data_IF_906670963111
#
_entry.id   IF_906670963111
#
_cell.length_a   1.000
_cell.length_b   1.000
_cell.length_c   1.000
_cell.angle_alpha   90.00
_cell.angle_beta   90.00
_cell.angle_gamma   90.00
#
_symmetry.space_group_name_H-M   'P 1'
#
loop_
_entity.id
_entity.type
_entity.pdbx_description
1 polymer ?
#
# COMPACT_ATOMS: atom_id res chain seq x y z
N UNK A 1 -2.98 4.30 10.55
CA UNK A 1 -2.84 4.61 9.45
C UNK A 1 -2.87 4.06 8.00
N UNK A 2 -3.33 3.93 7.02
CA UNK A 2 -3.78 3.02 5.80
C UNK A 2 -2.69 3.79 5.04
N UNK A 3 -2.24 2.18 4.13
CA UNK A 3 -1.21 2.18 3.00
C UNK A 3 -1.45 3.40 1.75
N UNK A 4 -2.71 3.58 1.97
CA UNK A 4 -3.48 3.97 0.92
C UNK A 4 -3.29 5.72 0.90
N UNK A 5 -4.01 5.92 2.12
CA UNK A 5 -3.65 7.46 3.06
C UNK A 5 -2.58 7.79 2.67
N UNK A 6 -1.25 7.27 3.43
CA UNK A 6 -0.08 7.47 2.87
C UNK A 6 0.76 7.72 2.27
N UNK A 7 0.30 7.01 1.08
CA UNK A 7 0.83 7.16 -0.19
C UNK A 7 -0.33 8.34 -1.06
N UNK A 8 -1.22 8.69 -0.63
CA UNK A 8 -2.28 9.51 -0.97
C UNK A 8 -1.84 11.26 -0.77
N UNK A 9 -1.21 11.47 0.86
CA UNK A 9 -0.85 12.21 1.33
C UNK A 9 0.36 12.53 0.83
N UNK A 10 1.45 12.00 0.28
CA UNK A 10 2.40 12.35 -0.26
C UNK A 10 2.61 12.25 -1.62
N UNK A 11 1.48 11.76 -2.32
CA UNK A 11 1.42 12.44 -3.95
C UNK A 11 2.35 11.11 -4.51
N UNK A 12 2.36 9.77 -3.55
CA UNK A 12 3.60 8.95 -4.07
C UNK A 12 2.27 7.65 -5.08
N UNK A 13 2.70 7.43 -6.24
CA UNK A 13 2.13 6.50 -6.88
C UNK A 13 2.20 5.10 -6.52
N UNK A 14 1.28 3.70 -6.69
CA UNK A 14 1.43 2.95 -5.58
C UNK A 14 2.56 2.07 -6.26
N UNK A 15 2.60 2.08 -7.66
CA UNK A 15 3.92 1.12 -8.46
C UNK A 15 4.87 1.60 -8.17
N UNK A 16 5.24 3.15 -8.15
CA UNK A 16 6.21 4.07 -7.55
C UNK A 16 6.97 3.55 -5.85
N UNK A 17 6.31 3.67 -5.48
CA UNK A 17 6.15 2.92 -3.84
C UNK A 17 6.82 1.43 -4.13
N UNK A 18 6.23 0.54 -4.96
CA UNK A 18 6.55 -0.70 -4.93
C UNK A 18 7.78 -0.79 -5.63
N UNK A 19 8.32 -0.12 -6.55
CA UNK A 19 9.70 -0.43 -6.88
C UNK A 19 10.19 0.22 -6.05
N UNK A 20 10.18 1.09 -5.02
CA UNK A 20 11.42 2.18 -4.05
C UNK A 20 11.68 0.31 -3.33
N UNK A 21 10.31 -0.16 -2.40
CA UNK A 21 10.79 -1.72 -1.97
C UNK A 21 10.56 -2.54 -2.56
N UNK A 22 10.95 -2.50 -3.69
CA UNK A 22 11.28 -3.77 -4.39
C UNK A 22 10.15 -5.26 -4.17
N UNK A 23 9.00 -4.67 -4.69
CA UNK A 23 8.03 -5.17 -4.26
C UNK A 23 7.47 -5.22 -5.75
N UNK A 24 6.27 -6.94 -6.24
CA UNK A 24 5.38 -5.88 -8.02
C UNK A 24 4.91 -5.37 -7.86
N UNK A 25 4.46 -4.43 -8.54
CA UNK A 25 3.26 -3.08 -8.32
C UNK A 25 1.99 -4.12 -8.14
N UNK A 26 1.87 -4.85 -8.92
CA UNK A 26 0.30 -6.04 -8.48
C UNK A 26 0.50 -6.46 -7.47
N UNK A 27 1.36 -6.32 -6.69
CA UNK A 27 1.17 -7.14 -5.23
C UNK A 27 0.91 -6.12 -4.23
N UNK A 28 1.29 -4.76 -4.48
CA UNK A 28 1.03 -3.69 -3.71
C UNK A 28 -0.94 -2.80 -4.21
N UNK A 29 -1.38 -3.03 -5.63
CA UNK A 29 -2.45 -2.78 -5.80
C UNK A 29 -3.34 -3.85 -5.53
N UNK A 30 -2.89 -5.21 -5.60
CA UNK A 30 -3.86 -6.38 -4.93
C UNK A 30 -4.13 -6.22 -3.25
N UNK A 31 -3.32 -5.87 -2.41
CA UNK A 31 -3.07 -5.35 -0.88
C UNK A 31 -4.00 -4.36 -0.84
N UNK A 32 -3.54 -3.10 -1.60
CA UNK A 32 -4.38 -2.21 -1.25
C UNK A 32 -5.87 -2.52 -1.88
N UNK A 33 -6.55 -3.48 -2.57
CA UNK A 33 -7.94 -3.63 -3.01
C UNK A 33 -8.31 -4.99 -1.94
N UNK A 34 -7.26 -5.48 -0.95
CA UNK A 34 -8.30 -6.35 -0.09
C UNK A 34 -8.45 -7.52 -0.45
N UNK A 35 -7.66 -7.62 -1.95
CA UNK A 35 -7.64 -8.94 -2.82
C UNK A 35 -6.62 -10.38 -2.45
N UNK A 36 -5.61 -9.61 -1.47
CA UNK A 36 -4.49 -10.62 -0.84
C UNK A 36 -4.01 -10.21 0.72
N UNK A 37 -4.22 -10.88 1.04
CA UNK A 37 -3.29 -11.05 2.30
C UNK A 37 -1.30 -10.52 2.56
N UNK A 38 -1.21 -9.60 2.64
CA UNK A 38 0.31 -9.33 2.43
C UNK A 38 1.20 -10.44 3.54
N UNK A 39 1.98 -10.94 3.12
CA UNK A 39 2.97 -12.06 3.70
C UNK A 39 3.82 -10.91 4.25
N UNK A 40 4.37 -11.68 5.30
CA UNK A 40 5.76 -11.23 6.48
C UNK A 40 6.72 -10.64 5.79
N UNK A 41 6.99 -11.00 4.71
CA UNK A 41 8.39 -10.79 4.13
C UNK A 41 7.83 -8.90 3.26
N UNK A 42 6.32 -9.05 2.94
CA UNK A 42 6.13 -7.62 2.45
C UNK A 42 5.53 -6.72 3.25
N UNK A 43 4.77 -7.04 4.25
CA UNK A 43 4.52 -6.19 5.42
C UNK A 43 5.99 -5.98 5.69
N UNK A 44 6.99 -6.62 6.18
CA UNK A 44 8.59 -5.65 6.52
C UNK A 44 8.87 -4.62 5.39
N UNK A 45 8.46 -5.36 4.35
CA UNK A 45 9.33 -3.90 3.20
C UNK A 45 8.71 -2.78 3.43
N UNK A 46 7.07 -2.90 3.31
CA UNK A 46 5.87 -1.75 3.62
C UNK A 46 6.10 -0.93 4.73
N UNK A 47 6.19 -1.64 5.82
CA UNK A 47 7.02 -1.23 7.32
C UNK A 47 8.45 0.05 7.37
N UNK A 48 9.00 -1.13 6.56
CA UNK A 48 10.40 -0.18 6.25
C UNK A 48 10.52 0.79 5.15
N UNK A 49 9.92 0.33 4.47
CA UNK A 49 9.36 1.62 3.37
C UNK A 49 8.93 3.06 3.84
N UNK A 50 7.73 2.65 4.28
CA UNK A 50 7.29 3.67 5.24
C UNK A 50 7.37 4.71 6.55
N UNK A 51 8.71 3.88 6.61
CA UNK A 51 9.43 4.37 8.08
C UNK A 51 8.36 4.20 9.05
N UNK A 52 8.00 3.16 9.33
CA UNK A 52 6.43 3.01 10.41
C UNK A 52 5.63 3.42 10.39
N UNK A 53 5.66 4.19 9.82
CA UNK A 53 4.01 5.13 9.59
C UNK A 53 2.95 4.58 9.33
N UNK A 54 3.14 3.26 8.35
CA UNK A 54 2.01 1.83 8.10
C UNK A 54 2.56 0.68 9.12
N UNK A 55 1.63 0.12 10.16
CA UNK A 55 1.86 -0.61 10.39
C UNK A 55 1.80 -1.87 9.94
N UNK A 56 2.00 -3.06 10.25
CA UNK A 56 1.52 -4.42 9.94
C UNK A 56 0.03 -4.63 10.55
N UNK A 57 -0.49 -3.93 11.28
CA UNK A 57 -1.89 -4.17 11.91
C UNK A 57 -2.54 -3.33 11.09
N UNK A 58 -1.62 -1.88 10.25
CA UNK A 58 -2.84 -1.56 9.55
C UNK A 58 -2.92 -1.94 7.60
N UNK A 59 -2.02 -2.92 7.58
CA UNK A 59 -2.44 -3.70 6.69
C UNK A 59 -2.37 -4.43 6.31
N UNK A 60 -3.07 -5.41 7.31
CA UNK A 60 -4.09 -6.19 7.54
C UNK A 60 -5.74 -5.66 8.25
N UNK A 61 -6.05 -4.84 8.74
CA UNK A 61 -6.89 -4.15 9.13
C UNK A 61 -7.60 -3.11 8.14
N UNK A 62 -6.81 -2.18 6.97
CA UNK A 62 -7.17 -1.93 5.97
C UNK A 62 -7.72 -2.28 4.68
N UNK A 63 -7.65 -2.98 4.61
CA UNK A 63 -8.86 -3.84 3.40
C UNK A 63 -9.70 -3.45 3.00
N UNK A 64 -10.26 -2.25 2.93
CA UNK A 64 -11.69 -1.89 3.30
C UNK A 64 -11.94 -0.44 3.04
N UNK A 65 -10.54 0.14 2.65
CA UNK A 65 -10.81 1.60 2.67
C UNK A 65 -10.74 1.79 0.50
N UNK A 66 -11.48 1.72 -0.14
CA UNK A 66 -11.47 2.62 -1.38
C UNK A 66 -12.74 3.41 -1.51
N UNK A 67 -12.07 4.87 -2.09
CA UNK A 67 -12.70 5.38 -2.70
C UNK A 67 -12.19 6.21 -3.78
N UNK A 68 -12.59 5.48 -5.08
CA UNK A 68 -12.68 6.10 -6.31
C UNK A 68 -11.37 7.48 -6.55
N UNK A 69 -10.27 7.09 -7.44
CA UNK A 69 -10.46 8.19 -7.97
C UNK A 69 -10.65 8.11 -9.67
N UNK A 70 -11.94 8.92 -10.28
CA UNK A 70 -12.65 8.52 -11.35
C UNK A 70 -11.63 9.47 -12.46
N UNK A 71 -11.82 9.43 -13.99
CA UNK A 71 -11.08 10.33 -14.96
C UNK A 71 -9.81 10.40 -15.28
N UNK A 72 -8.94 10.96 -16.00
CA UNK A 72 -8.13 11.63 -16.92
C UNK A 72 -8.30 10.35 -18.36
N UNK A 73 -8.74 11.08 -19.85
CA UNK A 73 -9.24 11.89 -20.58
C UNK A 73 -10.04 11.43 -21.73
#
# INVERSE_FOLDING_TARGET
>A
MDLATYLSERQIRPAAFAAEIGVPPSTITRILRGERDPRGATIRKIVEGTQGKVTAGDLIAGATQQPSAPEAA
#
